data_IF_895925737790
#
_entry.id   IF_895925737790
#
_cell.length_a   1.000
_cell.length_b   1.000
_cell.length_c   1.000
_cell.angle_alpha   90.00
_cell.angle_beta   90.00
_cell.angle_gamma   90.00
#
_symmetry.space_group_name_H-M   'P 1'
#
loop_
_entity.id
_entity.type
_entity.pdbx_description
1 polymer ?
#
# COMPACT_ATOMS: atom_id res chain seq x y z
N UNK A 1 -8.22 28.00 9.88
CA UNK A 1 -8.49 27.53 8.81
C UNK A 1 -7.19 26.69 7.85
N UNK A 2 -6.12 27.18 8.18
CA UNK A 2 -4.94 27.21 7.48
C UNK A 2 -4.28 25.63 8.02
N UNK A 3 -4.02 25.85 9.24
CA UNK A 3 -3.92 24.05 9.81
C UNK A 3 -4.44 22.83 9.31
N UNK A 4 -6.14 23.31 8.91
CA UNK A 4 -6.56 22.21 8.72
C UNK A 4 -6.65 21.68 7.40
N UNK A 5 -6.05 22.46 6.52
CA UNK A 5 -5.85 22.76 4.71
C UNK A 5 -4.23 21.54 4.94
N UNK A 6 -3.45 22.66 5.47
CA UNK A 6 -2.02 21.69 5.99
C UNK A 6 -1.89 20.34 6.39
N UNK A 7 -2.72 20.16 7.43
CA UNK A 7 -3.26 18.72 7.98
C UNK A 7 -3.69 17.80 6.70
N UNK A 8 -4.94 18.61 5.95
CA UNK A 8 -5.44 17.46 4.72
C UNK A 8 -4.80 17.15 4.09
N UNK A 9 -3.79 18.18 3.51
CA UNK A 9 -3.03 18.06 2.40
C UNK A 9 -1.77 16.99 2.64
N UNK A 10 -1.01 17.44 3.97
CA UNK A 10 -0.30 16.22 4.38
C UNK A 10 -1.16 14.65 4.64
N UNK A 11 -2.09 13.97 4.85
CA UNK A 11 -2.83 13.39 4.93
C UNK A 11 -2.88 12.77 3.71
N UNK A 12 -3.56 13.68 2.39
CA UNK A 12 -3.93 13.20 1.21
C UNK A 12 -2.60 12.61 0.41
N UNK A 13 -1.27 13.49 0.74
CA UNK A 13 0.09 13.15 0.69
C UNK A 13 0.27 11.76 0.89
N UNK A 14 0.31 11.48 2.31
CA UNK A 14 0.69 10.26 2.58
C UNK A 14 -0.34 9.28 2.07
N UNK A 15 -1.94 9.27 1.52
CA UNK A 15 -2.22 8.50 1.00
C UNK A 15 -2.01 8.11 -0.11
N UNK A 16 -1.24 9.10 -1.07
CA UNK A 16 -1.05 9.05 -2.50
C UNK A 16 0.24 8.17 -2.64
N UNK A 17 1.22 8.34 -1.64
CA UNK A 17 2.35 8.08 -1.37
C UNK A 17 2.46 6.31 -0.89
N UNK A 18 1.38 6.25 0.19
CA UNK A 18 0.91 4.74 0.39
C UNK A 18 0.20 4.02 -0.90
N UNK A 19 -0.63 4.62 -1.52
CA UNK A 19 -0.98 4.01 -2.87
C UNK A 19 -0.10 3.99 -4.06
N UNK A 20 0.63 4.66 -4.20
CA UNK A 20 1.89 4.23 -5.31
C UNK A 20 2.34 3.02 -4.84
N UNK A 21 3.18 2.90 -3.64
CA UNK A 21 4.02 1.78 -3.05
C UNK A 21 2.72 0.59 -3.54
N UNK A 22 1.51 0.63 -2.72
CA UNK A 22 0.32 -0.32 -3.02
C UNK A 22 0.22 -1.11 -4.86
N UNK A 23 0.97 0.06 -5.51
CA UNK A 23 0.83 -0.61 -7.07
C UNK A 23 1.71 -0.92 -7.17
N UNK A 24 3.13 -0.47 -7.25
CA UNK A 24 4.23 -1.26 -7.49
C UNK A 24 4.33 -2.93 -7.12
N UNK A 25 3.83 -2.75 -5.48
CA UNK A 25 3.26 -4.24 -5.49
C UNK A 25 2.75 -4.99 -6.24
N UNK A 26 1.28 -5.17 -6.53
CA UNK A 26 0.23 -5.24 -6.99
C UNK A 26 1.29 -5.30 -8.77
N UNK A 27 1.94 -4.63 -9.48
CA UNK A 27 2.32 -4.67 -10.76
C UNK A 27 3.45 -5.92 -10.30
N UNK A 28 4.19 -6.11 -9.40
CA UNK A 28 5.34 -7.22 -8.77
C UNK A 28 4.72 -8.46 -8.86
N UNK A 29 2.65 -8.55 -8.56
CA UNK A 29 2.32 -9.60 -8.17
C UNK A 29 1.71 -9.85 -9.64
N UNK A 30 1.31 -8.85 -10.40
CA UNK A 30 0.60 -8.89 -11.97
C UNK A 30 1.80 -9.88 -12.76
N UNK A 31 2.84 -9.61 -12.46
CA UNK A 31 3.93 -9.92 -13.45
C UNK A 31 4.42 -11.50 -12.90
N UNK A 32 4.34 -11.52 -11.60
CA UNK A 32 4.57 -13.20 -10.81
C UNK A 32 3.43 -14.10 -11.55
N UNK A 33 2.04 -13.37 -11.32
CA UNK A 33 0.99 -14.65 -11.98
C UNK A 33 0.81 -15.07 -13.86
N UNK A 34 1.35 -14.01 -14.39
CA UNK A 34 1.45 -13.97 -16.10
C UNK A 34 3.01 -15.17 -15.98
N UNK A 35 3.81 -15.02 -15.01
CA UNK A 35 5.11 -15.99 -15.44
C UNK A 35 4.74 -17.52 -15.46
N UNK A 36 3.73 -17.89 -14.57
CA UNK A 36 3.63 -19.13 -14.13
C UNK A 36 2.42 -19.72 -15.44
N UNK A 37 2.00 -18.87 -16.56
CA UNK A 37 0.81 -19.39 -17.22
C UNK A 37 1.58 -19.92 -18.84
N UNK A 38 2.96 -19.80 -19.28
CA UNK A 38 4.09 -19.57 -20.23
C UNK A 38 4.98 -20.59 -20.14
N UNK A 39 4.98 -21.74 -19.17
CA UNK A 39 6.10 -22.13 -19.33
C UNK A 39 6.13 -23.93 -19.17
N UNK A 40 6.89 -24.75 -20.92
CA UNK A 40 7.17 -25.91 -21.33
C UNK A 40 8.28 -26.08 -19.97
N UNK A 41 8.02 -26.49 -18.78
CA UNK A 41 9.21 -26.81 -18.48
C UNK A 41 8.57 -28.42 -17.71
N UNK A 42 10.09 -29.72 -17.66
CA UNK A 42 9.64 -30.73 -17.41
C UNK A 42 8.71 -30.16 -15.70
N UNK A 43 8.04 -31.23 -15.31
CA UNK A 43 6.86 -31.49 -14.67
C UNK A 43 7.27 -31.29 -12.74
N UNK A 44 8.69 -31.47 -12.83
CA UNK A 44 9.29 -31.07 -11.32
C UNK A 44 9.51 -29.99 -10.80
N UNK A 45 10.31 -29.23 -12.68
CA UNK A 45 10.81 -27.82 -12.31
C UNK A 45 9.84 -27.44 -12.38
N UNK A 46 8.58 -27.23 -12.69
CA UNK A 46 7.44 -26.61 -12.64
C UNK A 46 6.70 -26.82 -11.57
N UNK A 47 6.41 -27.47 -10.77
CA UNK A 47 5.87 -27.89 -9.60
C UNK A 47 6.99 -26.21 -8.71
N UNK A 48 8.09 -26.86 -8.48
CA UNK A 48 8.97 -26.04 -7.47
C UNK A 48 9.28 -24.73 -8.01
N UNK A 49 9.01 -24.10 -9.15
CA UNK A 49 8.69 -23.04 -9.35
C UNK A 49 6.90 -22.24 -9.17
N UNK A 50 6.35 -23.60 -9.35
CA UNK A 50 4.53 -23.05 -9.24
C UNK A 50 4.95 -22.48 -7.38
N UNK A 51 5.37 -23.50 -6.41
CA UNK A 51 4.87 -23.24 -5.28
C UNK A 51 6.59 -21.89 -4.67
N UNK A 52 7.35 -21.74 -5.40
CA UNK A 52 8.24 -20.54 -5.20
C UNK A 52 7.51 -19.06 -5.46
N UNK A 53 6.62 -19.24 -6.72
CA UNK A 53 5.68 -18.27 -6.91
C UNK A 53 4.40 -18.26 -5.99
N UNK A 54 4.20 -19.20 -5.30
CA UNK A 54 3.06 -19.01 -4.85
C UNK A 54 3.14 -19.01 -3.41
N UNK A 55 4.34 -19.13 -2.96
CA UNK A 55 5.38 -18.25 -1.55
C UNK A 55 4.89 -16.83 -1.96
N UNK A 56 6.05 -16.13 -2.97
CA UNK A 56 6.34 -14.74 -3.18
C UNK A 56 4.51 -14.24 -3.35
N UNK A 57 4.05 -14.45 -3.85
CA UNK A 57 2.62 -14.29 -3.94
C UNK A 57 1.99 -13.63 -2.58
N UNK A 58 2.26 -14.68 -1.56
CA UNK A 58 1.88 -14.61 -0.30
C UNK A 58 2.40 -13.60 0.48
N UNK A 59 3.90 -13.70 0.56
CA UNK A 59 4.40 -12.48 1.04
C UNK A 59 3.86 -11.01 0.67
N UNK A 60 3.89 -10.76 -0.69
CA UNK A 60 3.30 -9.41 -0.73
C UNK A 60 2.00 -9.40 -0.50
N UNK A 61 1.16 -10.20 -0.55
CA UNK A 61 0.09 -10.19 0.28
C UNK A 61 -0.26 -9.78 1.71
N UNK A 62 0.52 -10.09 2.24
CA UNK A 62 0.72 -9.86 3.84
C UNK A 62 1.54 -8.21 4.12
N UNK A 63 2.64 -7.94 2.58
CA UNK A 63 2.79 -6.30 2.56
C UNK A 63 1.36 -5.13 2.02
N UNK A 64 0.59 -5.87 1.48
CA UNK A 64 -0.89 -5.28 0.92
C UNK A 64 -1.09 -4.52 1.99
N UNK A 65 -1.49 -6.05 3.19
CA UNK A 65 -2.17 -5.98 4.29
C UNK A 65 -1.49 -4.72 4.83
N UNK A 66 -0.64 -4.84 5.12
CA UNK A 66 -0.02 -3.65 5.87
C UNK A 66 0.27 -2.85 5.64
N UNK A 67 0.17 -2.44 4.60
CA UNK A 67 -0.12 -0.99 3.68
C UNK A 67 -1.54 0.03 4.18
N UNK A 68 -2.63 -0.84 3.49
CA UNK A 68 -3.90 -0.90 3.87
C UNK A 68 -4.19 -0.67 5.40
N UNK A 69 -3.50 -0.97 6.58
CA UNK A 69 -3.77 -0.43 8.02
C UNK A 69 -3.22 0.94 8.30
N UNK A 70 -2.31 1.25 7.40
CA UNK A 70 -1.42 2.75 8.28
C UNK A 70 -2.62 3.80 8.35
N UNK A 71 -1.69 4.43 8.87
CA UNK A 71 -2.53 5.31 10.40
C UNK A 71 -1.79 6.95 9.76
N UNK A 72 -2.04 8.16 8.86
CA UNK A 72 -1.69 9.60 9.87
C UNK A 72 -2.63 9.91 11.13
N UNK A 73 -1.76 10.25 12.15
CA UNK A 73 -1.99 11.20 13.13
C UNK A 73 -3.17 10.25 13.65
N UNK A 74 -2.66 8.55 13.45
CA UNK A 74 -4.13 7.83 14.89
C UNK A 74 -5.44 8.03 13.81
N UNK A 75 -5.17 8.69 12.20
CA UNK A 75 -6.22 8.46 11.60
C UNK A 75 -6.03 7.10 10.43
N UNK A 76 -6.43 6.40 10.33
CA UNK A 76 -6.28 4.97 9.35
C UNK A 76 -6.61 6.33 7.80
N UNK A 77 -5.61 5.88 6.82
CA UNK A 77 -5.27 6.16 5.32
C UNK A 77 -6.70 5.62 4.78
N UNK A 78 -6.76 4.12 4.57
CA UNK A 78 -7.39 3.78 3.93
C UNK A 78 -8.99 3.38 4.71
N UNK A 79 -10.42 3.02 4.30
CA UNK A 79 -11.45 2.87 4.51
C UNK A 79 -11.42 0.86 4.38
N UNK A 80 -11.83 0.67 5.82
CA UNK A 80 -11.88 -0.85 5.80
C UNK A 80 -13.71 -1.52 5.41
N UNK A 81 -14.75 -0.48 4.98
CA UNK A 81 -15.69 -0.90 4.30
C UNK A 81 -15.62 -0.76 2.80
N UNK A 82 -16.25 -1.38 2.12
CA UNK A 82 -16.79 -1.67 0.77
C UNK A 82 -16.99 -0.05 -0.11
N UNK A 83 -16.91 1.20 0.75
CA UNK A 83 -17.34 1.84 0.22
C UNK A 83 -16.30 3.38 0.37
N UNK A 84 -16.54 3.89 -0.11
CA UNK A 84 -15.36 5.71 0.04
C UNK A 84 -16.00 6.13 1.30
N UNK A 85 -15.38 6.78 2.21
CA UNK A 85 -16.03 7.49 2.99
C UNK A 85 -14.98 8.67 3.41
N UNK A 86 -15.81 9.79 3.49
CA UNK A 86 -15.20 10.91 3.67
C UNK A 86 -15.76 11.03 5.07
N UNK A 87 -14.53 12.11 5.67
CA UNK A 87 -14.66 13.00 7.07
C UNK A 87 -13.65 14.04 7.19
N UNK A 88 -14.01 14.47 7.84
CA UNK A 88 -12.97 15.56 8.54
C UNK A 88 -11.69 15.45 9.23
N UNK A 89 -10.59 15.43 9.13
CA UNK A 89 -9.37 15.49 10.00
C UNK A 89 -9.36 15.76 10.94
N UNK A 90 -10.13 17.01 11.50
CA UNK A 90 -9.77 17.45 12.69
C UNK A 90 -11.45 17.79 13.38
N UNK A 91 -11.82 17.33 14.64
CA UNK A 91 -12.91 16.97 15.31
C UNK A 91 -13.00 18.41 15.61
N UNK A 92 -14.57 19.32 15.48
CA UNK A 92 -14.63 20.53 15.60
C UNK A 92 -14.72 21.39 14.61
N UNK A 93 -13.69 21.29 13.74
CA UNK A 93 -13.25 21.62 12.38
C UNK A 93 -14.63 22.42 11.76
N UNK A 94 -14.69 23.76 11.85
CA UNK A 94 -16.02 24.62 11.10
C UNK A 94 -16.67 23.88 9.54
N UNK A 95 -17.87 24.33 9.42
CA UNK A 95 -18.06 23.88 8.30
C UNK A 95 -17.69 24.09 6.63
N UNK A 96 -16.43 24.81 6.83
CA UNK A 96 -15.71 25.28 5.92
C UNK A 96 -14.51 24.36 6.03
N UNK A 97 -14.34 23.46 6.95
CA UNK A 97 -12.99 22.39 6.87
C UNK A 97 -13.26 21.46 5.90
N UNK A 98 -12.17 21.07 5.30
CA UNK A 98 -12.30 20.38 3.93
C UNK A 98 -12.43 18.56 4.53
N UNK A 99 -13.42 18.37 3.10
CA UNK A 99 -13.49 16.98 2.96
C UNK A 99 -12.59 16.35 2.90
N UNK A 100 -12.17 14.82 3.07
CA UNK A 100 -11.72 14.27 3.41
C UNK A 100 -11.62 12.95 2.42
N UNK A 101 -11.49 11.97 1.24
CA UNK A 101 -11.74 10.54 1.17
C UNK A 101 -10.67 9.35 1.84
N UNK A 102 -11.49 8.66 2.11
CA UNK A 102 -10.82 7.38 2.47
C UNK A 102 -11.22 6.29 1.75
N UNK A 103 -10.05 6.02 0.74
CA UNK A 103 -10.67 4.94 -0.23
C UNK A 103 -10.50 3.62 0.15
N UNK A 104 -11.18 2.80 -0.16
CA UNK A 104 -12.08 0.98 0.28
C UNK A 104 -10.45 0.61 0.16
N UNK A 105 -9.50 0.93 0.00
CA UNK A 105 -8.03 0.08 -0.27
C UNK A 105 -7.98 -1.52 0.16
N UNK A 106 -8.06 -1.36 1.83
CA UNK A 106 -8.35 -2.75 2.62
C UNK A 106 -9.33 -3.59 2.39
N UNK A 107 -10.55 -3.16 2.03
CA UNK A 107 -11.73 -3.93 1.26
C UNK A 107 -11.35 -4.82 0.11
N UNK A 108 -10.63 -4.30 -0.87
CA UNK A 108 -9.66 -4.52 -1.83
C UNK A 108 -8.85 -5.99 -1.82
N UNK A 109 -7.80 -5.45 -0.90
CA UNK A 109 -6.72 -6.00 -0.19
C UNK A 109 -7.32 -7.54 0.65
N UNK A 110 -8.14 -7.02 0.99
CA UNK A 110 -9.01 -8.59 1.80
C UNK A 110 -9.53 -9.32 0.58
N UNK A 111 -10.30 -8.90 0.13
CA UNK A 111 -11.09 -9.36 -1.16
C UNK A 111 -9.78 -10.36 -1.88
N UNK A 112 -8.61 -9.67 -2.42
CA UNK A 112 -7.80 -10.35 -3.12
C UNK A 112 -6.85 -11.38 -2.42
N UNK A 113 -6.73 -11.10 -1.00
CA UNK A 113 -6.36 -12.01 -0.19
C UNK A 113 -7.38 -13.62 0.20
N UNK A 114 -8.65 -13.27 0.08
CA UNK A 114 -9.26 -14.18 -0.01
C UNK A 114 -9.11 -15.68 -1.11
N UNK A 115 -8.70 -15.01 -2.17
CA UNK A 115 -8.61 -16.53 -3.01
C UNK A 115 -7.54 -17.23 -3.36
N UNK A 116 -7.46 -17.96 -3.53
CA UNK A 116 -6.54 -19.39 -3.35
C UNK A 116 -6.73 -20.42 -4.88
N UNK A 117 -5.80 -19.68 -5.96
CA UNK A 117 -5.07 -19.01 -5.72
C UNK A 117 -5.00 -17.86 -6.02
N UNK A 118 -4.29 -16.50 -5.83
CA UNK A 118 -4.42 -15.23 -6.59
C UNK A 118 -4.18 -15.50 -7.65
N UNK A 119 -4.99 -15.17 -8.47
CA UNK A 119 -5.14 -15.15 -10.13
C UNK A 119 -4.44 -13.37 -10.48
N UNK A 120 -4.31 -13.50 -11.77
CA UNK A 120 -3.66 -12.47 -12.96
C UNK A 120 -4.57 -11.25 -12.72
N UNK A 121 -6.28 -11.57 -13.17
CA UNK A 121 -6.96 -10.99 -13.59
C UNK A 121 -7.64 -10.23 -12.08
N UNK A 122 -7.66 -11.19 -11.03
CA UNK A 122 -7.96 -10.15 -9.82
C UNK A 122 -7.10 -9.05 -9.39
N UNK A 123 -6.05 -9.48 -9.87
CA UNK A 123 -4.48 -8.21 -9.40
C UNK A 123 -4.60 -7.58 -10.41
N UNK A 124 -4.74 -7.37 -11.50
CA UNK A 124 -5.32 -6.40 -12.67
C UNK A 124 -6.25 -6.02 -12.45
N UNK A 125 -7.55 -6.19 -12.40
CA UNK A 125 -8.97 -5.79 -11.52
C UNK A 125 -8.60 -4.20 -10.50
N UNK A 126 -7.46 -5.23 -9.37
CA UNK A 126 -7.25 -4.09 -8.39
C UNK A 126 -6.73 -3.43 -8.56
N UNK A 127 -5.76 -3.15 -9.46
CA UNK A 127 -4.54 -2.06 -10.34
C UNK A 127 -5.32 -1.37 -10.64
N UNK A 128 -6.54 -1.22 -11.66
CA UNK A 128 -7.41 -0.57 -12.14
C UNK A 128 -7.96 0.58 -11.29
N UNK A 129 -8.69 -0.23 -9.88
CA UNK A 129 -9.22 0.58 -9.25
C UNK A 129 -8.13 1.14 -8.36
N UNK A 130 -6.79 0.61 -7.76
CA UNK A 130 -5.79 1.73 -7.27
C UNK A 130 -5.55 3.39 -8.37
N UNK A 131 -5.53 2.50 -9.98
CA UNK A 131 -5.03 3.67 -10.39
C UNK A 131 -6.14 5.26 -10.53
N UNK A 132 -7.18 4.70 -10.41
CA UNK A 132 -8.47 5.07 -10.38
C UNK A 132 -8.54 6.48 -8.57
N UNK A 133 -8.24 5.44 -7.77
CA UNK A 133 -8.45 5.90 -6.47
C UNK A 133 -7.26 7.34 -6.32
N UNK A 134 -6.05 6.54 -6.72
CA UNK A 134 -4.98 7.33 -7.14
C UNK A 134 -5.02 8.41 -7.34
N UNK A 135 -5.31 9.03 -8.83
CA UNK A 135 -5.69 10.18 -9.52
C UNK A 135 -7.12 11.02 -8.86
N UNK A 136 -7.99 10.51 -8.06
CA UNK A 136 -8.62 11.06 -7.15
C UNK A 136 -8.05 11.43 -6.39
N UNK A 137 -7.16 11.47 -5.50
CA UNK A 137 -6.35 12.08 -4.74
C UNK A 137 -4.96 12.84 -5.22
N UNK A 138 -4.91 12.54 -6.05
CA UNK A 138 -3.81 13.63 -6.85
C UNK A 138 -4.97 15.34 -7.32
N UNK A 139 -6.08 15.21 -7.83
CA UNK A 139 -6.44 15.55 -7.89
C UNK A 139 -7.23 16.51 -6.75
N UNK A 140 -7.42 15.96 -5.65
CA UNK A 140 -7.76 16.40 -3.85
C UNK A 140 -6.31 16.94 -3.35
N UNK A 141 -5.22 16.64 -3.70
CA UNK A 141 -4.53 17.60 -3.51
C UNK A 141 -4.30 18.94 -4.26
N UNK A 142 -4.40 18.34 -5.47
CA UNK A 142 -4.33 20.06 -6.49
C UNK A 142 -4.93 20.85 -5.82
N UNK A 143 -6.49 20.97 -5.41
CA UNK A 143 -7.76 21.02 -4.97
C UNK A 143 -7.30 22.11 -3.50
N UNK A 144 -6.77 21.31 -2.57
CA UNK A 144 -6.53 21.56 -1.55
C UNK A 144 -4.98 22.61 -1.35
N UNK A 145 -3.65 22.59 -2.35
CA UNK A 145 -2.84 23.37 -2.72
C UNK A 145 -3.36 24.23 -3.08
N UNK A 146 -3.86 24.15 -4.90
CA UNK A 146 -5.01 25.92 -5.14
C UNK A 146 -5.33 26.58 -3.83
N UNK A 147 -6.67 25.49 -3.12
CA UNK A 147 -7.18 26.74 -2.07
C UNK A 147 -5.90 27.02 -1.02
N UNK A 148 -5.32 26.53 -0.41
CA UNK A 148 -4.23 26.72 0.24
C UNK A 148 -3.63 28.53 -0.28
N UNK A 149 -2.74 28.47 -1.32
CA UNK A 149 -2.06 29.28 -2.03
C UNK A 149 -3.02 30.46 -2.11
N UNK A 150 -4.17 30.41 -2.40
CA UNK A 150 -4.93 31.83 -2.24
C UNK A 150 -5.52 32.06 -1.18
N UNK A 151 -4.98 31.62 0.19
CA UNK A 151 -5.24 31.75 1.36
C UNK A 151 -4.18 32.48 2.25
N UNK A 152 -2.86 31.80 1.10
CA UNK A 152 -1.48 32.47 2.03
C UNK A 152 -1.15 32.72 0.86
N UNK A 153 -1.35 34.77 0.63
CA UNK A 153 -0.08 34.92 -0.60
C UNK A 153 0.91 35.35 0.08
N UNK A 154 1.07 34.83 1.53
CA UNK A 154 2.43 35.50 2.13
C UNK A 154 3.84 34.22 1.59
N UNK A 155 4.83 34.71 1.81
CA UNK A 155 5.96 34.06 1.14
C UNK A 155 6.68 32.63 2.67
N UNK A 156 5.84 33.14 3.91
CA UNK A 156 6.25 32.24 5.00
C UNK A 156 5.22 30.87 5.10
N UNK A 157 3.98 31.10 4.26
CA UNK A 157 3.49 29.65 4.16
C UNK A 157 3.93 28.79 3.36
N UNK A 158 4.18 29.23 2.08
CA UNK A 158 5.13 28.50 1.01
C UNK A 158 6.57 27.93 1.75
N UNK A 159 6.90 28.50 2.63
CA UNK A 159 8.56 27.93 3.13
C UNK A 159 7.56 26.71 4.10
N UNK A 160 6.45 26.75 5.25
CA UNK A 160 5.93 25.66 6.11
C UNK A 160 5.22 24.61 5.22
N UNK A 161 4.67 24.74 4.17
CA UNK A 161 4.18 23.66 2.84
C UNK A 161 5.29 23.03 2.81
N UNK A 162 6.67 23.75 1.96
CA UNK A 162 7.31 22.73 2.22
C UNK A 162 8.24 21.58 2.96
N UNK A 163 7.82 22.26 4.55
CA UNK A 163 8.53 21.41 5.88
C UNK A 163 7.49 20.67 5.95
N UNK A 164 6.06 20.44 5.43
CA UNK A 164 5.04 19.60 6.04
C UNK A 164 5.62 18.71 4.28
N UNK A 165 6.15 18.90 3.54
CA UNK A 165 6.22 17.87 2.61
C UNK A 165 7.76 16.77 2.91
N UNK A 166 8.75 17.86 3.13
CA UNK A 166 10.18 16.91 3.74
C UNK A 166 9.31 16.00 4.91
N UNK A 167 8.61 16.48 5.94
CA UNK A 167 8.42 15.58 6.91
C UNK A 167 7.57 14.32 6.64
N UNK A 168 7.14 14.60 5.54
CA UNK A 168 5.63 13.48 5.04
C UNK A 168 6.66 12.52 4.32
N UNK A 169 7.60 13.03 3.52
CA UNK A 169 8.15 12.38 2.62
C UNK A 169 9.42 11.45 3.65
N UNK A 170 9.82 12.16 4.33
CA UNK A 170 10.90 11.38 5.35
C UNK A 170 9.88 9.79 6.21
N UNK A 171 8.73 10.39 6.48
CA UNK A 171 7.72 9.16 7.31
C UNK A 171 7.67 8.29 6.35
N UNK A 172 7.06 8.37 5.30
CA UNK A 172 7.05 7.24 4.05
C UNK A 172 8.41 6.70 3.84
N UNK A 173 9.46 7.78 3.48
CA UNK A 173 10.70 6.18 3.82
C UNK A 173 11.05 5.66 4.82
N UNK A 174 10.59 6.25 5.77
CA UNK A 174 10.87 5.71 7.00
C UNK A 174 9.99 4.22 7.26
N UNK A 175 8.88 4.31 6.38
CA UNK A 175 7.67 3.40 6.33
C UNK A 175 7.78 2.06 5.38
N UNK A 176 8.87 2.73 4.66
CA UNK A 176 9.06 1.62 3.71
C UNK A 176 10.14 1.39 3.98
N UNK A 177 11.29 1.41 4.23
CA UNK A 177 12.15 0.87 4.79
C UNK A 177 11.84 0.27 5.73
N UNK A 178 10.66 -0.03 6.75
CA UNK A 178 10.64 -1.43 7.57
C UNK A 178 9.94 -2.53 6.59
N UNK A 179 8.63 -2.01 5.69
CA UNK A 179 8.21 -2.79 5.12
C UNK A 179 9.19 -3.67 4.31
N UNK A 180 10.32 -3.50 3.84
CA UNK A 180 11.66 -3.70 3.18
C UNK A 180 12.41 -4.82 4.00
N UNK A 181 12.20 -3.95 5.10
CA UNK A 181 13.12 -4.90 6.56
C UNK A 181 12.30 -6.33 7.10
N UNK A 182 10.81 -6.21 7.22
CA UNK A 182 9.86 -7.11 7.61
C UNK A 182 10.06 -7.99 6.02
N UNK A 183 9.66 -7.63 5.15
CA UNK A 183 10.19 -8.62 3.98
C UNK A 183 11.36 -9.59 3.67
N UNK A 184 12.35 -8.85 3.96
CA UNK A 184 13.92 -9.71 4.48
C UNK A 184 13.61 -10.72 5.44
N UNK A 185 13.41 -10.48 6.23
CA UNK A 185 13.24 -10.85 7.77
C UNK A 185 11.92 -12.30 7.34
N UNK A 186 11.06 -12.00 6.72
CA UNK A 186 9.92 -12.80 6.56
C UNK A 186 11.00 -14.24 5.46
N UNK A 187 11.76 -13.61 4.62
CA UNK A 187 12.24 -14.68 3.56
C UNK A 187 13.45 -15.50 4.56
N UNK A 188 13.89 -14.93 5.39
CA UNK A 188 15.20 -15.13 6.56
C UNK A 188 14.41 -16.57 6.87
N UNK A 189 13.40 -16.41 7.74
CA UNK A 189 12.80 -17.31 8.66
C UNK A 189 12.01 -18.41 7.85
N UNK A 190 11.74 -18.19 6.50
CA UNK A 190 11.28 -19.17 5.67
C UNK A 190 12.47 -20.48 5.37
N UNK A 191 13.53 -19.48 4.91
CA UNK A 191 14.80 -20.62 4.74
C UNK A 191 15.05 -21.11 5.50
N UNK A 192 15.28 -20.82 7.11
CA UNK A 192 15.25 -21.54 8.42
C UNK A 192 14.53 -22.45 8.62
N UNK A 193 13.23 -22.16 8.41
CA UNK A 193 12.13 -23.45 8.57
C UNK A 193 12.58 -25.06 7.25
N UNK A 194 12.54 -24.08 6.22
CA UNK A 194 12.74 -25.44 4.88
C UNK A 194 14.51 -26.01 5.62
N UNK A 195 15.23 -25.04 6.03
CA UNK A 195 16.25 -26.02 6.52
C UNK A 195 15.89 -27.02 7.47
N UNK A 196 14.83 -26.68 8.61
CA UNK A 196 14.76 -27.58 9.53
C UNK A 196 13.61 -28.98 9.19
N UNK A 197 13.11 -28.51 8.49
CA UNK A 197 12.50 -29.30 7.81
C UNK A 197 12.97 -30.34 6.86
N UNK A 198 14.02 -30.22 6.43
CA UNK A 198 14.92 -30.62 5.53
C UNK A 198 16.27 -31.71 6.49
N UNK A 199 16.83 -31.04 7.52
CA UNK A 199 16.94 -32.42 8.37
C UNK A 199 16.42 -33.10 9.11
N UNK A 200 15.11 -32.47 9.51
CA UNK A 200 14.44 -33.43 10.32
C UNK A 200 13.73 -34.77 9.06
N UNK A 201 13.50 -34.31 7.96
CA UNK A 201 13.87 -35.65 7.10
C UNK A 201 14.40 -36.40 6.45
N UNK A 202 15.97 -36.06 6.66
CA UNK A 202 16.68 -36.57 6.70
C UNK A 202 17.34 -37.82 7.82
N UNK A 203 16.57 -37.06 8.72
CA UNK A 203 17.29 -37.88 10.09
C UNK A 203 15.65 -39.31 10.14
N UNK A 204 14.96 -39.13 9.68
CA UNK A 204 14.06 -40.26 9.24
C UNK A 204 14.45 -41.50 7.86
N UNK A 205 15.18 -41.35 7.27
CA UNK A 205 15.57 -41.96 6.01
C UNK A 205 16.85 -42.74 6.50
N UNK A 206 16.58 -43.24 8.09
CA UNK A 206 18.51 -43.97 8.70
C UNK A 206 17.30 -44.52 9.54
#
# INVERSE_FOLDING_TARGET
LEEHLQGAISFLQTQQNVLNRTLDVLETMAGLAEVGEEKFLPKKKQQEEEEETAERLRELVIELKWLATLEFNKQLLFSGENKEKSFKLFKGAGPKAPKIKQHPVKHHVESLASENPVDATSVRRMLNALHEMLGQTDAAVSDLQTSFSALTSDPKANKELKFIEEKVETWVSEILARTDGLSVQAHISSKQVDGLVREQHGKFKE
#
